data_IF_159972090911
#
_entry.id   IF_159972090911
#
_cell.length_a   1.000
_cell.length_b   1.000
_cell.length_c   1.000
_cell.angle_alpha   90.00
_cell.angle_beta   90.00
_cell.angle_gamma   90.00
#
_symmetry.space_group_name_H-M   'P 1'
#
loop_
_entity.id
_entity.type
_entity.pdbx_description
1 polymer ?
#
# COMPACT_ATOMS: atom_id res chain seq x y z
N UNK A 1 3.40 -8.90 39.62
CA UNK A 1 4.11 -7.75 40.43
C UNK A 1 4.32 -6.78 39.84
N UNK A 2 5.42 -6.94 38.77
CA UNK A 2 5.86 -6.40 37.69
C UNK A 2 5.63 -5.35 37.46
N UNK A 3 4.29 -5.12 37.10
CA UNK A 3 3.82 -3.91 37.00
C UNK A 3 3.33 -2.65 37.78
N UNK A 4 3.37 -3.51 39.29
CA UNK A 4 3.23 -2.03 40.52
C UNK A 4 4.42 -1.58 40.42
N UNK A 5 5.97 -2.53 40.57
CA UNK A 5 6.95 -1.94 40.49
C UNK A 5 7.59 -0.84 39.70
N UNK A 6 7.08 -1.01 38.09
CA UNK A 6 7.07 -0.61 37.45
C UNK A 6 6.84 1.08 37.32
N UNK A 7 5.13 1.11 37.83
CA UNK A 7 4.71 2.00 37.83
C UNK A 7 4.92 3.29 39.15
N UNK A 8 5.42 2.23 40.53
CA UNK A 8 6.33 3.33 41.22
C UNK A 8 8.11 4.23 40.75
N UNK A 9 8.16 3.36 40.10
CA UNK A 9 9.35 3.46 39.33
C UNK A 9 9.30 4.68 38.31
N UNK A 10 8.00 4.42 37.52
CA UNK A 10 7.69 5.77 36.64
C UNK A 10 7.10 7.08 37.20
N UNK A 11 6.60 6.75 38.79
CA UNK A 11 5.94 8.07 39.05
C UNK A 11 7.28 9.09 40.07
N UNK A 12 8.34 8.25 39.79
CA UNK A 12 9.33 9.10 40.89
C UNK A 12 10.47 9.36 39.81
N UNK A 13 10.18 8.97 38.56
CA UNK A 13 11.26 9.88 37.41
C UNK A 13 9.94 11.23 37.03
N UNK A 14 11.19 12.59 36.59
CA UNK A 14 10.91 14.21 36.20
C UNK A 14 10.01 13.86 35.19
N UNK A 15 8.98 14.06 35.10
CA UNK A 15 8.38 14.08 33.50
C UNK A 15 8.40 15.68 32.98
N UNK A 16 9.77 14.85 31.80
CA UNK A 16 9.76 16.79 31.29
C UNK A 16 8.17 16.98 30.78
N UNK A 17 7.26 18.08 31.73
CA UNK A 17 6.82 18.81 30.89
C UNK A 17 7.04 19.46 30.17
N UNK A 18 7.96 19.60 28.91
CA UNK A 18 7.78 20.49 28.14
C UNK A 18 6.22 21.05 28.05
N UNK A 19 6.33 22.78 27.91
CA UNK A 19 5.18 23.25 27.63
C UNK A 19 5.12 22.92 26.25
N UNK A 20 4.96 22.01 25.69
CA UNK A 20 4.43 21.64 23.95
C UNK A 20 3.01 21.57 24.19
N UNK A 21 2.43 22.67 23.51
CA UNK A 21 0.94 22.17 23.54
C UNK A 21 0.86 21.16 22.51
N UNK A 22 -0.39 20.41 22.71
CA UNK A 22 -1.14 18.91 22.11
C UNK A 22 -0.73 19.46 20.25
N UNK A 23 -0.87 20.33 20.00
CA UNK A 23 -0.66 20.86 18.28
C UNK A 23 0.27 20.79 18.11
N UNK A 24 1.99 21.42 18.96
CA UNK A 24 3.01 21.57 18.78
C UNK A 24 3.91 20.14 18.97
N UNK A 25 3.02 19.14 19.65
CA UNK A 25 3.46 17.64 19.44
C UNK A 25 2.60 16.82 18.58
N UNK A 26 1.73 17.11 17.98
CA UNK A 26 1.07 16.51 16.66
C UNK A 26 1.83 17.19 15.52
N UNK A 27 2.15 18.15 15.20
CA UNK A 27 2.85 19.16 14.13
C UNK A 27 4.47 18.72 14.35
N UNK A 28 5.46 18.40 15.27
CA UNK A 28 6.33 17.86 15.54
C UNK A 28 6.44 15.88 14.88
N UNK A 29 5.65 15.31 15.53
CA UNK A 29 5.53 13.94 15.25
C UNK A 29 4.87 14.03 14.03
N UNK A 30 4.11 14.79 13.55
CA UNK A 30 3.85 14.28 11.87
C UNK A 30 5.11 14.93 10.81
N UNK A 31 5.71 15.95 11.56
CA UNK A 31 7.07 16.41 10.44
C UNK A 31 8.09 15.38 10.38
N UNK A 32 8.10 14.89 11.69
CA UNK A 32 9.22 13.50 11.96
C UNK A 32 8.71 12.51 11.20
N UNK A 33 7.89 11.62 11.16
CA UNK A 33 7.12 10.92 10.58
C UNK A 33 7.17 11.13 8.81
N UNK A 34 6.72 12.35 8.27
CA UNK A 34 6.79 12.72 7.21
C UNK A 34 8.33 12.15 6.63
N UNK A 35 8.97 13.22 7.31
CA UNK A 35 10.72 12.77 6.86
C UNK A 35 11.10 11.67 6.80
N UNK A 36 10.61 10.53 8.01
CA UNK A 36 11.00 9.36 7.44
C UNK A 36 10.79 8.62 6.78
N UNK A 37 9.33 8.51 6.45
CA UNK A 37 8.57 8.45 5.03
C UNK A 37 9.49 8.81 3.87
N UNK A 38 9.36 9.83 3.64
CA UNK A 38 10.20 10.60 2.51
C UNK A 38 11.44 9.83 2.07
N UNK A 39 12.54 9.57 3.80
CA UNK A 39 13.63 8.84 3.47
C UNK A 39 13.59 7.77 2.82
N UNK A 40 12.57 6.77 3.13
CA UNK A 40 12.63 5.38 2.76
C UNK A 40 11.67 4.91 1.50
N UNK A 41 11.09 6.33 0.70
CA UNK A 41 10.52 5.82 -0.21
C UNK A 41 10.96 7.15 -0.90
N UNK A 42 12.16 7.18 -1.65
CA UNK A 42 12.95 8.47 -2.87
C UNK A 42 12.86 8.44 -3.73
N UNK A 43 11.70 7.30 -4.37
CA UNK A 43 10.98 7.53 -5.70
C UNK A 43 9.80 8.13 -5.50
N UNK A 44 8.75 8.15 -4.53
CA UNK A 44 7.65 9.18 -3.91
C UNK A 44 7.49 10.22 -4.64
N UNK A 45 6.84 10.44 -5.75
CA UNK A 45 6.34 11.68 -5.84
C UNK A 45 5.56 12.31 -5.65
N UNK A 46 5.23 13.75 -4.69
CA UNK A 46 4.15 14.18 -4.05
C UNK A 46 3.76 14.77 -5.56
N UNK A 47 3.98 14.95 -6.73
CA UNK A 47 3.47 14.82 -8.52
C UNK A 47 2.97 13.52 -9.20
N UNK A 48 2.64 12.33 -8.04
CA UNK A 48 2.52 11.10 -8.30
C UNK A 48 0.84 11.74 -8.64
N UNK A 49 0.51 11.80 -9.61
CA UNK A 49 -1.01 12.08 -9.96
C UNK A 49 -2.21 10.94 -9.51
N UNK A 50 -1.47 9.99 -9.52
CA UNK A 50 -2.04 8.62 -9.01
C UNK A 50 -2.23 8.64 -7.34
N UNK A 51 -1.17 8.99 -7.19
CA UNK A 51 -1.10 9.12 -4.99
C UNK A 51 -1.77 10.41 -4.76
N UNK A 52 -2.00 11.92 -5.37
CA UNK A 52 -2.71 12.53 -5.01
C UNK A 52 -4.37 12.36 -5.03
N UNK A 53 -4.44 11.44 -5.63
CA UNK A 53 -6.33 10.91 -5.68
C UNK A 53 -6.93 10.68 -4.44
N UNK A 54 -8.04 9.81 -4.01
CA UNK A 54 -8.83 10.07 -2.87
C UNK A 54 -8.66 8.51 -2.67
N UNK A 55 -9.06 7.17 -2.04
CA UNK A 55 -8.75 6.11 -2.85
C UNK A 55 -10.27 5.93 -3.03
N UNK A 56 -11.04 6.22 -3.22
CA UNK A 56 -11.83 5.68 -4.08
C UNK A 56 -11.51 5.78 -5.68
N UNK A 57 -11.06 6.92 -6.01
CA UNK A 57 -10.21 7.28 -7.98
C UNK A 57 -9.32 6.04 -8.15
N UNK A 58 -8.76 6.27 -6.57
CA UNK A 58 -7.49 5.05 -6.78
C UNK A 58 -8.21 3.53 -7.22
N UNK A 59 -9.09 3.32 -6.43
CA UNK A 59 -9.33 2.24 -6.67
C UNK A 59 -10.38 1.76 -8.03
N UNK A 60 -11.27 3.23 -8.47
CA UNK A 60 -11.64 3.24 -10.15
C UNK A 60 -10.52 2.80 -10.99
N UNK A 61 -9.53 4.12 -10.84
CA UNK A 61 -7.91 3.69 -12.03
C UNK A 61 -7.83 2.22 -11.80
N UNK A 62 -7.29 1.53 -10.89
CA UNK A 62 -7.25 0.45 -10.71
C UNK A 62 -7.63 -0.80 -11.17
N UNK A 63 -8.87 -0.73 -11.00
CA UNK A 63 -10.16 -1.24 -11.96
C UNK A 63 -10.28 -1.43 -13.23
N UNK A 64 -9.55 -0.10 -13.57
CA UNK A 64 -9.65 0.10 -15.28
C UNK A 64 -8.78 -0.39 -15.67
N UNK A 65 -7.78 -0.37 -15.21
CA UNK A 65 -6.12 -0.75 -15.52
C UNK A 65 -6.26 -2.49 -15.71
N UNK A 66 -7.03 -3.16 -14.47
CA UNK A 66 -6.89 -4.70 -14.48
C UNK A 66 -8.16 -5.06 -15.74
N UNK A 67 -9.12 -4.79 -15.70
CA UNK A 67 -10.35 -4.79 -16.98
C UNK A 67 -9.55 -4.84 -18.42
N UNK A 68 -8.99 -3.72 -18.31
CA UNK A 68 -8.38 -3.36 -19.92
C UNK A 68 -7.02 -4.74 -19.63
N UNK A 69 -6.60 -4.47 -19.10
CA UNK A 69 -5.51 -5.87 -18.89
C UNK A 69 -5.60 -7.35 -19.25
N UNK A 70 -7.26 -7.48 -18.50
CA UNK A 70 -8.18 -8.58 -18.95
C UNK A 70 -8.51 -8.79 -20.46
N UNK A 71 -8.90 -7.86 -20.79
CA UNK A 71 -9.43 -7.51 -22.31
C UNK A 71 -8.35 -8.10 -23.46
N UNK A 72 -7.13 -7.12 -22.92
CA UNK A 72 -6.10 -7.76 -23.62
C UNK A 72 -5.57 -8.65 -23.71
N UNK A 73 -5.21 -9.54 -22.60
CA UNK A 73 -5.04 -11.00 -22.56
C UNK A 73 -6.09 -11.97 -23.21
N UNK A 74 -7.53 -11.40 -23.02
CA UNK A 74 -8.75 -12.00 -24.10
C UNK A 74 -8.48 -12.16 -25.31
N UNK A 75 -8.31 -10.78 -26.16
CA UNK A 75 -7.59 -10.48 -27.20
C UNK A 75 -6.35 -11.39 -27.77
N UNK A 76 -5.55 -11.45 -27.08
CA UNK A 76 -4.14 -12.34 -27.45
C UNK A 76 -4.52 -13.87 -27.49
N UNK A 77 -5.30 -13.88 -26.30
CA UNK A 77 -5.69 -15.99 -26.18
C UNK A 77 -6.68 -16.17 -27.16
N UNK A 78 -7.95 -15.58 -27.19
CA UNK A 78 -8.48 -16.18 -28.22
C UNK A 78 -8.55 -16.02 -29.34
N UNK A 79 -8.69 -14.28 -29.85
CA UNK A 79 -8.47 -13.86 -31.22
C UNK A 79 -7.25 -13.80 -32.20
N UNK A 80 -5.83 -13.81 -31.19
CA UNK A 80 -4.54 -14.03 -31.85
C UNK A 80 -4.41 -12.55 -31.81
N UNK A 81 -4.89 -11.60 -31.83
CA UNK A 81 -4.70 -10.16 -32.25
C UNK A 81 -3.95 -9.50 -31.24
N UNK A 82 -3.21 -8.71 -31.20
CA UNK A 82 -1.99 -8.35 -30.58
C UNK A 82 -0.86 -9.16 -30.27
N UNK A 83 0.23 -8.33 -29.54
CA UNK A 83 1.58 -9.19 -29.07
C UNK A 83 0.97 -9.34 -27.67
N UNK A 84 1.94 -10.89 -27.03
CA UNK A 84 1.22 -11.30 -25.64
C UNK A 84 1.75 -10.06 -24.42
N UNK A 85 1.01 -10.35 -23.72
CA UNK A 85 1.47 -9.32 -22.68
C UNK A 85 2.13 -10.20 -22.12
N UNK A 86 3.05 -10.47 -22.09
CA UNK A 86 4.47 -11.39 -21.24
C UNK A 86 4.78 -10.23 -20.26
N UNK A 87 4.50 -10.80 -18.99
CA UNK A 87 5.03 -9.91 -17.71
C UNK A 87 6.87 -9.47 -18.09
N UNK A 88 7.53 -8.28 -17.56
CA UNK A 88 8.38 -8.07 -17.45
C UNK A 88 9.83 -9.12 -17.24
N UNK A 89 8.79 -9.72 -16.14
CA UNK A 89 9.62 -11.02 -15.55
C UNK A 89 9.49 -12.37 -16.58
N UNK A 90 8.95 -12.11 -17.42
CA UNK A 90 9.41 -13.48 -18.59
C UNK A 90 8.15 -14.36 -18.28
N UNK A 91 7.98 -14.80 -16.99
CA UNK A 91 7.35 -15.85 -15.75
C UNK A 91 5.91 -16.23 -16.38
N UNK A 92 4.98 -15.08 -16.85
CA UNK A 92 4.13 -15.06 -16.92
C UNK A 92 2.91 -13.95 -17.75
N UNK A 93 2.02 -14.11 -18.12
CA UNK A 93 0.96 -12.99 -19.04
C UNK A 93 1.39 -12.10 -17.91
N UNK A 94 1.16 -10.53 -18.57
CA UNK A 94 0.82 -9.56 -17.68
C UNK A 94 -0.45 -9.04 -17.19
N UNK A 95 -1.52 -9.78 -16.70
CA UNK A 95 -2.53 -9.66 -16.14
C UNK A 95 -2.56 -9.05 -14.96
N UNK A 96 -3.05 -8.25 -14.35
CA UNK A 96 -3.13 -7.54 -13.44
C UNK A 96 -3.61 -8.96 -12.29
N UNK A 97 -3.88 -9.88 -12.08
CA UNK A 97 -3.64 -10.99 -11.69
C UNK A 97 -2.17 -11.54 -10.82
N UNK A 98 -1.29 -11.19 -12.31
CA UNK A 98 0.01 -12.28 -12.18
C UNK A 98 1.15 -11.01 -11.63
N UNK A 99 0.47 -9.55 -12.32
CA UNK A 99 1.79 -8.60 -11.55
C UNK A 99 1.37 -8.68 -10.13
N UNK A 100 0.00 -8.50 -9.58
CA UNK A 100 -0.21 -8.37 -7.90
C UNK A 100 -0.07 -9.86 -6.91
N UNK A 101 -0.03 -10.82 -7.22
CA UNK A 101 0.00 -12.12 -6.51
C UNK A 101 0.92 -12.97 -6.99
N UNK A 102 1.66 -12.71 -8.46
CA UNK A 102 2.25 -14.28 -8.70
C UNK A 102 3.90 -13.51 -9.17
N UNK A 103 3.84 -12.30 -9.42
CA UNK A 103 5.20 -11.47 -10.10
C UNK A 103 6.04 -11.30 -9.20
N UNK A 104 7.46 -12.49 -9.38
CA UNK A 104 8.48 -11.95 -8.19
C UNK A 104 8.72 -10.93 -8.36
N UNK A 105 9.16 -10.08 -9.49
CA UNK A 105 9.84 -8.59 -9.98
C UNK A 105 9.06 -7.93 -9.06
N UNK A 106 7.80 -7.96 -8.46
CA UNK A 106 7.14 -6.89 -7.68
C UNK A 106 6.73 -7.81 -6.20
N UNK A 107 7.34 -8.86 -5.79
CA UNK A 107 7.12 -9.42 -4.92
C UNK A 107 7.59 -8.33 -3.56
N UNK A 108 8.57 -7.85 -3.61
CA UNK A 108 9.34 -6.94 -2.34
C UNK A 108 8.60 -5.81 -2.38
N UNK A 109 7.86 -5.56 -3.26
CA UNK A 109 7.39 -4.15 -3.03
C UNK A 109 5.69 -4.80 -2.58
N UNK A 110 5.05 -6.18 -3.04
CA UNK A 110 3.58 -6.50 -2.61
C UNK A 110 4.02 -6.86 -0.93
N UNK A 111 5.16 -7.17 -0.41
CA UNK A 111 5.15 -7.45 0.79
C UNK A 111 5.42 -6.46 1.63
N UNK A 112 6.34 -4.86 0.95
CA UNK A 112 5.85 -3.83 1.97
C UNK A 112 4.69 -3.20 1.73
N UNK A 113 4.11 -2.96 0.97
CA UNK A 113 2.37 -2.13 0.90
C UNK A 113 1.36 -3.36 1.53
N UNK A 114 1.61 -4.57 1.77
CA UNK A 114 0.55 -5.66 2.09
C UNK A 114 1.15 -6.74 2.80
N UNK A 115 1.47 -6.77 3.99
CA UNK A 115 2.52 -7.97 4.58
C UNK A 115 1.21 -9.11 4.51
N UNK A 116 0.38 -8.78 5.03
CA UNK A 116 -1.13 -10.00 5.21
C UNK A 116 -1.23 -10.30 2.95
N UNK A 117 -1.69 -11.68 3.24
CA UNK A 117 -2.13 -12.42 2.20
C UNK A 117 -3.56 -12.01 2.00
N UNK A 118 -3.73 -11.01 1.31
CA UNK A 118 -4.72 -10.57 0.89
C UNK A 118 -5.49 -11.07 -0.54
N UNK A 119 -6.85 -11.88 -1.00
CA UNK A 119 -7.26 -12.51 -2.19
C UNK A 119 -7.42 -11.24 -3.11
N UNK A 120 -6.96 -11.65 -4.53
CA UNK A 120 -7.49 -10.74 -5.33
C UNK A 120 -8.54 -9.89 -5.43
N UNK A 121 -9.95 -10.67 -5.16
CA UNK A 121 -11.41 -10.21 -5.44
C UNK A 121 -11.20 -8.72 -4.05
N UNK A 122 -10.67 -9.36 -2.70
CA UNK A 122 -10.88 -8.27 -2.10
C UNK A 122 -9.47 -7.00 -2.28
N UNK A 123 -8.43 -7.05 -2.94
CA UNK A 123 -7.32 -6.18 -3.82
C UNK A 123 -8.56 -5.44 -4.55
N UNK A 124 -9.16 -5.51 -5.82
CA UNK A 124 -9.61 -5.05 -6.63
C UNK A 124 -11.22 -4.14 -6.14
N UNK A 125 -11.77 -5.02 -4.88
CA UNK A 125 -13.22 -4.58 -4.64
C UNK A 125 -13.06 -4.14 -3.17
N UNK A 126 -11.89 -3.93 -2.73
CA UNK A 126 -11.65 -3.53 -1.16
C UNK A 126 -12.45 -4.60 -0.34
N UNK A 127 -12.50 -4.78 1.08
CA UNK A 127 -13.43 -5.52 2.15
C UNK A 127 -14.78 -5.48 1.23
N UNK A 128 -14.86 -6.31 0.76
CA UNK A 128 -16.61 -6.58 0.54
C UNK A 128 -17.30 -6.74 2.15
N UNK A 129 -17.90 -6.29 2.75
CA UNK A 129 -18.82 -6.04 3.67
C UNK A 129 -19.58 -7.06 3.19
N UNK A 130 -20.00 -8.11 3.43
CA UNK A 130 -20.44 -9.03 3.28
C UNK A 130 -22.32 -8.81 3.93
N UNK A 131 -23.12 -8.06 3.47
CA UNK A 131 -24.31 -7.73 4.35
C UNK A 131 -24.78 -8.89 4.04
N UNK A 132 -24.69 -9.37 5.49
CA UNK A 132 -25.69 -10.72 5.90
C UNK A 132 -26.77 -10.71 5.54
#
# INVERSE_FOLDING_TARGET
MKADTLAKQGSSMQQNTTETTLEEAKTNIKAEVRTKWIKQHPSFSIHDQYLSLNREEQTIIFQFIARHNRLRKHMYTKLKIGKASICPCGQGPQSAEDILQTSPNVATLRHSFRPEPTTFTEKIHGKVLRKA
#
